data_IF_524593091432
#
_entry.id   IF_524593091432
#
_cell.length_a   1.000
_cell.length_b   1.000
_cell.length_c   1.000
_cell.angle_alpha   90.00
_cell.angle_beta   90.00
_cell.angle_gamma   90.00
#
_symmetry.space_group_name_H-M   'P 1'
#
loop_
_entity.id
_entity.type
_entity.pdbx_description
1 polymer ?
#
# COMPACT_ATOMS: atom_id res chain seq x y z
N UNK A 1 -20.25 11.05 2.23
CA UNK A 1 -19.46 12.72 1.83
C UNK A 1 -18.54 13.26 2.57
N UNK A 2 -17.48 13.61 1.39
CA UNK A 2 -16.22 13.60 2.39
C UNK A 2 -16.35 14.83 3.27
N UNK A 3 -17.44 15.74 3.16
CA UNK A 3 -17.67 16.80 4.63
C UNK A 3 -17.84 15.38 6.06
N UNK A 4 -18.03 14.43 5.98
CA UNK A 4 -17.95 13.66 7.39
C UNK A 4 -17.25 12.68 7.70
N UNK A 5 -15.80 12.89 7.10
CA UNK A 5 -14.29 12.29 7.04
C UNK A 5 -14.04 12.02 8.32
N UNK A 6 -13.78 13.22 9.20
CA UNK A 6 -13.55 13.57 10.52
C UNK A 6 -14.93 12.55 11.72
N UNK A 7 -15.71 12.07 11.42
CA UNK A 7 -16.78 12.18 12.52
C UNK A 7 -16.65 11.12 13.26
N UNK A 8 -16.60 11.10 14.42
CA UNK A 8 -15.97 10.40 15.25
C UNK A 8 -16.47 8.83 15.57
N UNK A 9 -18.23 8.96 15.35
CA UNK A 9 -19.28 7.95 15.51
C UNK A 9 -19.08 7.42 14.29
N UNK A 10 -18.73 7.83 13.17
CA UNK A 10 -18.42 6.64 11.91
C UNK A 10 -16.65 5.94 12.18
N UNK A 11 -16.24 6.88 12.27
CA UNK A 11 -14.70 6.31 12.40
C UNK A 11 -14.82 5.23 13.84
N UNK A 12 -14.92 5.37 14.67
CA UNK A 12 -15.21 4.49 15.71
C UNK A 12 -15.62 3.25 15.15
N UNK A 13 -17.27 3.23 14.75
CA UNK A 13 -17.80 2.19 14.64
C UNK A 13 -17.18 1.36 13.39
N UNK A 14 -16.65 2.33 12.22
CA UNK A 14 -15.63 1.56 11.03
C UNK A 14 -14.29 0.78 12.30
N UNK A 15 -13.65 1.07 12.77
CA UNK A 15 -12.45 0.86 13.64
C UNK A 15 -12.84 -0.67 14.08
N UNK A 16 -14.09 -0.42 15.13
CA UNK A 16 -14.64 -1.62 16.25
C UNK A 16 -14.77 -2.89 15.15
N UNK A 17 -15.76 -2.86 14.33
CA UNK A 17 -15.72 -3.60 13.41
C UNK A 17 -14.62 -4.03 12.60
N UNK A 18 -14.01 -3.42 12.23
CA UNK A 18 -12.65 -3.53 11.13
C UNK A 18 -13.42 -3.61 9.69
N UNK A 19 -14.37 -2.42 9.42
CA UNK A 19 -15.06 -2.21 8.02
C UNK A 19 -14.29 -1.53 7.35
N UNK A 20 -13.90 -1.64 6.13
CA UNK A 20 -13.02 -0.31 5.51
C UNK A 20 -14.40 0.96 5.35
N UNK A 21 -13.73 2.62 5.21
CA UNK A 21 -14.74 3.16 4.83
C UNK A 21 -14.35 4.03 3.35
N UNK A 22 -15.21 4.43 3.31
CA UNK A 22 -14.77 4.95 1.51
C UNK A 22 -15.99 6.56 1.90
N UNK A 23 -15.21 7.31 1.42
CA UNK A 23 -16.10 8.94 0.62
C UNK A 23 -15.77 9.49 -0.27
N UNK A 24 -16.98 9.52 -0.36
CA UNK A 24 -17.72 10.07 -1.83
C UNK A 24 -17.99 11.78 -1.84
N UNK A 25 -17.41 12.11 -2.78
CA UNK A 25 -17.51 13.85 -3.11
C UNK A 25 -18.88 14.47 -3.64
N UNK A 26 -19.46 15.60 -3.59
CA UNK A 26 -20.62 15.55 -3.88
C UNK A 26 -21.00 15.83 -4.95
N UNK A 27 -20.25 15.90 -6.21
CA UNK A 27 -20.25 15.85 -7.49
C UNK A 27 -20.97 14.24 -8.20
N UNK A 28 -19.95 13.22 -7.27
CA UNK A 28 -20.33 11.93 -7.81
C UNK A 28 -21.72 11.74 -7.17
N UNK A 29 -21.60 11.73 -6.25
CA UNK A 29 -23.02 11.49 -5.15
C UNK A 29 -24.19 12.32 -5.70
N UNK A 30 -24.07 13.42 -5.96
CA UNK A 30 -25.05 14.43 -7.23
C UNK A 30 -25.92 13.64 -8.41
N UNK A 31 -25.02 13.23 -9.09
CA UNK A 31 -25.04 11.83 -10.53
C UNK A 31 -25.85 10.47 -10.55
N UNK A 32 -26.60 10.07 -9.17
CA UNK A 32 -26.88 9.01 -8.97
C UNK A 32 -28.47 9.19 -8.64
N UNK A 33 -29.41 8.60 -8.97
CA UNK A 33 -30.54 8.63 -8.87
C UNK A 33 -31.09 7.84 -7.62
N UNK A 34 -31.67 9.12 -6.92
CA UNK A 34 -32.12 8.08 -5.49
C UNK A 34 -33.83 8.25 -5.34
N UNK A 35 -34.40 7.28 -4.71
CA UNK A 35 -35.48 6.79 -4.55
C UNK A 35 -36.20 8.23 -3.96
N UNK A 36 -35.37 8.64 -2.48
CA UNK A 36 -36.00 9.41 -1.39
C UNK A 36 -35.15 10.50 -1.53
N UNK A 37 -34.88 11.29 -2.50
CA UNK A 37 -34.07 13.26 -2.39
C UNK A 37 -35.28 13.83 -1.32
N UNK A 38 -33.98 14.86 -0.64
CA UNK A 38 -34.26 16.05 0.21
C UNK A 38 -33.74 17.16 -0.43
N UNK A 39 -34.64 18.27 -0.63
CA UNK A 39 -34.45 19.40 -0.91
C UNK A 39 -33.47 20.08 0.48
N UNK A 40 -33.55 19.57 1.67
CA UNK A 40 -33.02 20.12 2.90
C UNK A 40 -31.23 19.58 2.45
N UNK A 41 -31.01 18.48 2.58
CA UNK A 41 -29.51 17.67 2.15
C UNK A 41 -29.24 18.46 0.61
N UNK A 42 -29.97 18.82 -0.26
CA UNK A 42 -29.66 19.53 -1.29
C UNK A 42 -29.09 20.58 -1.43
N UNK A 43 -29.91 21.49 -0.87
CA UNK A 43 -29.45 23.35 -0.45
C UNK A 43 -28.13 23.21 0.75
N UNK A 44 -28.20 22.04 1.48
CA UNK A 44 -27.12 22.48 2.82
C UNK A 44 -25.83 21.50 2.29
N UNK A 45 -25.72 20.42 1.08
CA UNK A 45 -24.72 19.04 0.73
C UNK A 45 -24.64 19.79 -0.70
N UNK A 46 -25.26 19.92 -1.40
CA UNK A 46 -25.21 19.77 -3.11
C UNK A 46 -25.76 18.94 -3.08
N UNK A 47 -26.26 17.70 -2.85
CA UNK A 47 -26.81 16.67 -3.53
C UNK A 47 -28.11 16.09 -3.28
N UNK A 48 -29.04 15.30 -3.37
CA UNK A 48 -30.27 15.14 -3.36
C UNK A 48 -30.11 14.43 -2.47
N UNK A 49 -29.30 13.63 -2.19
CA UNK A 49 -29.34 12.14 -0.59
C UNK A 49 -27.47 11.71 -0.37
N UNK A 50 -27.41 11.56 0.81
CA UNK A 50 -26.48 11.55 1.19
C UNK A 50 -25.60 9.86 1.39
N UNK A 51 -26.69 9.58 2.09
CA UNK A 51 -27.02 7.96 2.24
C UNK A 51 -27.44 6.74 1.51
N UNK A 52 -28.24 7.24 0.14
CA UNK A 52 -28.85 6.31 -0.55
C UNK A 52 -27.75 6.33 -1.33
N UNK A 53 -27.15 7.37 -2.32
CA UNK A 53 -26.13 7.57 -3.18
C UNK A 53 -24.95 7.36 -2.70
N UNK A 54 -24.30 7.13 -1.95
CA UNK A 54 -23.17 6.70 -1.23
C UNK A 54 -23.42 5.22 -0.85
N UNK A 55 -24.34 4.47 -0.95
CA UNK A 55 -24.70 2.58 -0.91
C UNK A 55 -24.74 2.42 -2.45
N UNK A 56 -25.66 3.27 -3.09
CA UNK A 56 -25.63 3.07 -4.13
C UNK A 56 -24.38 3.17 -4.82
N UNK A 57 -23.50 4.19 -5.02
CA UNK A 57 -22.57 4.50 -6.10
C UNK A 57 -21.16 3.11 -5.30
N UNK A 58 -21.36 3.09 -3.98
CA UNK A 58 -20.11 2.10 -3.22
C UNK A 58 -20.55 0.43 -4.37
N UNK A 59 -22.09 0.03 -3.95
CA UNK A 59 -22.31 -1.14 -4.72
C UNK A 59 -22.26 -1.26 -6.66
N UNK A 60 -22.09 -0.04 -6.67
CA UNK A 60 -21.75 0.49 -8.50
C UNK A 60 -23.26 0.15 -9.18
N UNK A 61 -23.02 -0.02 -10.57
CA UNK A 61 -23.75 -0.22 -11.46
C UNK A 61 -24.54 -1.72 -11.53
N UNK A 62 -26.04 -1.34 -11.35
CA UNK A 62 -27.05 -2.28 -11.44
C UNK A 62 -27.42 -2.94 -9.71
N UNK A 63 -26.94 -2.10 -8.25
CA UNK A 63 -27.05 -2.24 -7.51
C UNK A 63 -28.44 -1.91 -7.26
N UNK A 64 -28.98 -2.68 -6.15
CA UNK A 64 -30.46 -2.81 -5.48
C UNK A 64 -30.41 -2.01 -4.06
N UNK A 65 -30.99 -1.15 -3.74
CA UNK A 65 -31.69 -0.89 -2.10
C UNK A 65 -31.77 -2.12 -1.90
N UNK A 66 -31.52 -2.90 -0.58
CA UNK A 66 -31.89 -3.31 0.01
C UNK A 66 -32.87 -2.81 1.16
N UNK A 67 -32.24 -1.82 1.77
CA UNK A 67 -32.92 -0.46 2.62
C UNK A 67 -32.78 0.62 2.11
N UNK A 68 -33.80 1.43 2.37
CA UNK A 68 -33.84 3.08 1.55
C UNK A 68 -33.76 3.93 2.97
N UNK A 69 -33.48 4.90 2.71
CA UNK A 69 -33.30 5.75 3.94
C UNK A 69 -33.98 5.75 4.78
N UNK A 70 -33.13 5.09 5.99
CA UNK A 70 -34.16 5.38 7.83
C UNK A 70 -33.42 6.15 8.16
N UNK A 71 -33.85 7.16 8.72
CA UNK A 71 -33.16 8.17 9.99
C UNK A 71 -33.76 7.46 11.31
N UNK A 72 -32.84 7.47 12.34
CA UNK A 72 -32.89 7.11 13.74
C UNK A 72 -32.51 8.43 14.25
N UNK A 73 -33.51 8.65 15.21
CA UNK A 73 -33.31 9.79 16.05
C UNK A 73 -33.52 9.16 17.64
N UNK A 74 -32.67 9.35 18.71
CA UNK A 74 -32.95 9.29 19.88
C UNK A 74 -34.06 9.74 20.43
N UNK A 75 -34.72 8.76 21.01
CA UNK A 75 -36.23 9.04 21.67
C UNK A 75 -36.24 9.80 23.27
N UNK A 76 -34.93 10.22 23.67
CA UNK A 76 -35.02 10.58 25.02
C UNK A 76 -35.21 12.14 24.83
N UNK A 77 -36.04 12.78 25.25
CA UNK A 77 -36.53 13.77 25.17
C UNK A 77 -35.71 15.47 25.78
N UNK A 78 -35.09 14.77 26.69
CA UNK A 78 -34.36 15.76 27.66
C UNK A 78 -32.73 16.02 27.27
N UNK A 79 -31.93 15.25 25.97
CA UNK A 79 -31.14 16.26 25.66
C UNK A 79 -30.54 16.61 23.96
N UNK A 80 -31.08 18.21 23.85
CA UNK A 80 -31.02 18.84 22.85
C UNK A 80 -30.08 18.93 21.44
N UNK A 81 -29.19 18.06 22.41
CA UNK A 81 -27.69 17.95 21.26
C UNK A 81 -27.43 16.91 20.44
N UNK A 82 -28.59 15.52 20.56
CA UNK A 82 -28.04 14.10 20.09
C UNK A 82 -28.90 14.53 18.44
N UNK A 83 -27.58 14.28 17.93
CA UNK A 83 -27.79 14.09 16.05
C UNK A 83 -28.61 12.53 15.68
N UNK A 84 -29.40 13.04 14.51
CA UNK A 84 -29.69 11.70 13.75
C UNK A 84 -29.05 11.00 12.78
N UNK A 85 -28.93 9.57 13.09
CA UNK A 85 -28.30 8.66 11.90
C UNK A 85 -28.81 8.34 10.86
N UNK A 86 -28.75 8.49 9.69
CA UNK A 86 -29.14 8.46 8.61
C UNK A 86 -28.65 6.98 7.72
N UNK A 87 -29.43 5.47 7.63
CA UNK A 87 -28.88 4.93 7.16
C UNK A 87 -29.81 3.98 5.71
N UNK A 88 -28.89 3.86 4.55
CA UNK A 88 -29.16 2.97 3.83
C UNK A 88 -28.45 2.05 3.45
N UNK A 89 -29.13 0.73 3.04
CA UNK A 89 -28.02 -0.39 2.49
C UNK A 89 -28.67 -0.85 0.98
N UNK A 90 -27.56 -0.84 0.30
CA UNK A 90 -27.25 -1.76 -1.20
C UNK A 90 -26.57 -3.04 -1.29
N UNK A 91 -27.29 -3.41 -1.96
CA UNK A 91 -26.94 -4.94 -2.43
C UNK A 91 -26.13 -4.67 -3.84
N UNK A 92 -24.98 -4.98 -4.28
CA UNK A 92 -23.96 -5.32 -5.28
C UNK A 92 -24.80 -6.14 -6.04
N UNK A 93 -25.09 -6.19 -7.92
CA UNK A 93 -25.31 -6.73 -8.84
C UNK A 93 -24.84 -8.57 -8.83
N UNK A 94 -23.41 -7.94 -8.59
CA UNK A 94 -22.00 -9.07 -8.48
C UNK A 94 -21.60 -8.57 -7.43
N UNK A 95 -21.71 -10.19 -6.67
CA UNK A 95 -20.90 -10.23 -5.15
C UNK A 95 -19.16 -9.89 -5.38
N UNK A 96 -18.81 -9.99 -6.26
CA UNK A 96 -17.47 -9.36 -6.49
C UNK A 96 -17.66 -8.52 -7.86
N UNK A 97 -17.76 -7.32 -7.51
CA UNK A 97 -17.48 -6.07 -8.43
C UNK A 97 -16.72 -6.34 -9.52
N UNK A 98 -16.82 -6.44 -10.76
CA UNK A 98 -15.65 -6.42 -11.87
C UNK A 98 -14.52 -5.17 -12.09
N UNK A 99 -15.10 -3.89 -11.62
CA UNK A 99 -14.22 -3.10 -11.18
C UNK A 99 -13.56 -3.19 -9.53
N UNK A 100 -12.66 -3.91 -9.92
CA UNK A 100 -11.71 -4.06 -8.89
C UNK A 100 -11.08 -2.48 -8.49
N UNK A 101 -10.58 -2.69 -7.19
CA UNK A 101 -10.28 -1.48 -6.66
C UNK A 101 -8.57 -1.59 -7.50
N UNK A 102 -7.56 -0.30 -6.76
CA UNK A 102 -6.35 -0.23 -7.46
C UNK A 102 -5.16 -1.15 -6.14
N UNK A 103 -4.19 -1.46 -6.56
CA UNK A 103 -3.04 -1.86 -5.32
C UNK A 103 -1.94 -0.57 -6.45
N UNK A 104 -1.47 0.07 -4.85
CA UNK A 104 -0.28 0.69 -5.70
C UNK A 104 0.75 0.24 -4.74
N UNK A 105 1.88 -0.03 -5.07
CA UNK A 105 3.19 -0.78 -4.48
C UNK A 105 4.19 0.71 -4.02
N UNK A 106 4.52 1.22 -3.11
CA UNK A 106 5.22 1.90 -2.85
C UNK A 106 6.64 1.55 -2.23
N UNK A 107 7.53 2.38 -3.05
CA UNK A 107 8.92 2.35 -2.56
C UNK A 107 8.87 3.61 -1.32
N UNK A 108 8.92 3.15 0.19
CA UNK A 108 8.69 4.27 1.28
C UNK A 108 10.51 4.99 1.47
N UNK A 109 11.21 4.86 0.52
CA UNK A 109 12.46 5.14 0.67
C UNK A 109 13.32 4.42 1.87
N UNK A 110 14.72 5.32 2.29
CA UNK A 110 15.72 4.30 2.86
C UNK A 110 15.34 4.64 4.68
N UNK A 111 14.34 5.01 4.75
CA UNK A 111 13.59 5.42 6.21
C UNK A 111 13.12 6.42 6.89
N UNK A 112 14.03 7.48 6.18
CA UNK A 112 13.60 9.14 6.59
C UNK A 112 12.31 9.43 5.47
N UNK A 113 11.58 9.99 6.30
CA UNK A 113 9.90 10.58 5.23
C UNK A 113 10.40 11.44 4.47
N UNK A 114 11.34 12.19 4.68
CA UNK A 114 11.78 13.75 3.89
C UNK A 114 12.78 13.06 2.10
N UNK A 115 12.82 10.91 2.61
CA UNK A 115 12.86 10.71 1.67
C UNK A 115 12.21 9.68 0.13
N UNK A 116 10.50 9.81 1.12
CA UNK A 116 10.24 9.76 0.40
C UNK A 116 9.38 10.35 -1.01
N UNK A 117 9.16 9.66 -2.05
CA UNK A 117 8.67 10.73 -3.48
C UNK A 117 7.54 11.46 -3.23
N UNK A 118 7.68 12.66 -4.23
CA UNK A 118 6.17 12.98 -4.18
C UNK A 118 5.16 12.39 -4.32
N UNK A 119 5.79 11.51 -5.61
CA UNK A 119 4.90 10.39 -6.54
C UNK A 119 4.14 9.64 -5.08
N UNK A 120 4.59 8.87 -4.49
CA UNK A 120 4.60 7.84 -3.17
C UNK A 120 3.90 8.52 -1.97
N UNK A 121 4.05 9.85 -2.00
CA UNK A 121 3.25 10.45 -1.23
C UNK A 121 1.89 10.46 -1.39
N UNK A 122 1.54 10.93 -3.12
CA UNK A 122 0.48 11.48 -4.00
C UNK A 122 -0.40 9.83 -3.91
N UNK A 123 0.44 8.99 -4.05
CA UNK A 123 -0.38 7.75 -3.83
C UNK A 123 -0.25 7.45 -1.91
N UNK A 124 0.03 7.29 -1.26
CA UNK A 124 -0.30 6.68 0.41
C UNK A 124 -1.79 7.76 0.60
N UNK A 125 -1.59 8.98 0.20
CA UNK A 125 -3.33 9.92 0.07
C UNK A 125 -4.20 9.64 -0.54
N UNK A 126 -4.12 8.51 -1.61
CA UNK A 126 -5.26 8.26 -2.03
C UNK A 126 -5.89 6.91 -1.58
N UNK A 127 -4.97 6.01 -0.64
CA UNK A 127 -5.40 4.88 -0.25
C UNK A 127 -6.04 5.01 0.62
N UNK A 128 -7.10 4.04 0.86
CA UNK A 128 -7.98 3.70 1.97
C UNK A 128 -7.37 2.88 3.02
N UNK A 129 -6.24 1.85 2.68
CA UNK A 129 -5.57 0.73 3.01
C UNK A 129 -3.97 1.09 3.39
N UNK A 130 -3.12 0.78 4.15
CA UNK A 130 -1.68 0.71 3.96
C UNK A 130 -1.52 -0.92 4.57
N UNK A 131 -0.44 -1.38 3.72
CA UNK A 131 -0.16 -2.60 4.25
C UNK A 131 1.53 -2.81 4.15
N UNK A 132 1.88 -2.93 5.08
CA UNK A 132 3.12 -3.26 5.61
C UNK A 132 3.69 -3.95 6.44
N UNK A 133 4.54 -4.14 6.48
CA UNK A 133 5.97 -4.91 7.75
C UNK A 133 6.08 -3.47 8.67
N UNK A 134 5.63 -4.26 9.61
CA UNK A 134 5.47 -2.95 11.07
C UNK A 134 6.29 -1.84 11.06
N UNK A 135 7.52 -2.24 11.32
CA UNK A 135 8.80 -1.41 11.11
C UNK A 135 9.24 -0.09 9.79
N UNK A 136 8.38 -0.51 8.65
CA UNK A 136 8.08 0.66 7.49
C UNK A 136 7.20 1.10 7.55
N UNK A 137 6.15 1.25 7.93
CA UNK A 137 4.90 1.38 8.51
C UNK A 137 5.02 2.62 9.24
N UNK A 138 5.41 2.40 11.05
CA UNK A 138 5.80 3.04 11.38
C UNK A 138 6.36 4.90 11.29
N UNK A 139 7.44 3.92 10.41
CA UNK A 139 8.41 5.25 9.39
C UNK A 139 7.64 6.58 8.88
N UNK A 140 6.35 5.83 8.14
CA UNK A 140 5.86 6.68 7.15
C UNK A 140 4.30 6.97 8.00
N UNK A 141 3.86 6.80 9.25
CA UNK A 141 3.20 6.65 10.02
C UNK A 141 2.39 8.33 10.43
N UNK A 142 3.14 9.55 10.39
CA UNK A 142 3.48 10.12 10.65
C UNK A 142 2.20 11.10 9.71
N UNK A 143 2.17 10.53 8.66
CA UNK A 143 1.32 10.77 7.37
C UNK A 143 0.00 10.07 7.12
N UNK A 144 -0.50 9.52 7.79
CA UNK A 144 -1.62 8.66 8.21
C UNK A 144 -2.68 9.47 8.50
N UNK A 145 -3.54 9.24 8.01
CA UNK A 145 -4.51 10.20 8.41
C UNK A 145 -5.67 9.28 8.94
N UNK A 146 -6.62 10.05 9.47
CA UNK A 146 -8.24 9.19 10.49
C UNK A 146 -8.77 8.32 9.89
N UNK A 147 -8.99 8.58 8.93
CA UNK A 147 -9.91 7.53 7.88
C UNK A 147 -9.47 6.49 6.78
N UNK A 148 -7.83 6.09 7.09
CA UNK A 148 -7.42 5.28 6.44
C UNK A 148 -6.95 4.12 7.46
N UNK A 149 -7.13 2.94 7.15
CA UNK A 149 -6.34 1.65 7.52
C UNK A 149 -5.11 1.35 7.82
N UNK A 150 -4.92 0.80 8.76
CA UNK A 150 -3.13 0.43 8.76
C UNK A 150 -3.29 -1.11 8.81
N UNK A 151 -2.58 -1.97 8.07
CA UNK A 151 -2.43 -3.65 8.43
C UNK A 151 -1.44 -3.86 8.23
N UNK A 152 -0.55 -4.11 9.79
CA UNK A 152 0.75 -4.63 9.82
C UNK A 152 0.95 -6.25 9.68
N UNK A 153 1.96 -6.31 9.45
CA UNK A 153 2.40 -7.77 9.15
C UNK A 153 4.24 -7.82 9.49
N UNK A 154 4.07 -9.07 10.29
CA UNK A 154 5.80 -9.11 10.49
C UNK A 154 6.66 -10.10 9.06
N UNK A 155 7.87 -9.28 9.75
CA UNK A 155 9.15 -10.29 8.24
C UNK A 155 8.58 -11.89 8.26
N UNK A 156 8.98 -11.84 6.83
CA UNK A 156 9.06 -13.00 6.03
C UNK A 156 7.27 -13.48 6.06
N UNK A 157 6.11 -11.92 5.93
CA UNK A 157 5.00 -12.58 5.43
C UNK A 157 4.59 -12.02 3.68
N UNK A 158 5.61 -11.60 3.57
CA UNK A 158 5.36 -11.26 2.29
C UNK A 158 4.45 -11.98 1.09
N UNK A 159 4.61 -12.99 0.96
CA UNK A 159 3.32 -13.42 0.33
C UNK A 159 1.81 -13.61 1.01
N UNK A 160 2.08 -13.47 2.46
CA UNK A 160 0.37 -13.09 2.88
C UNK A 160 0.21 -11.64 2.43
N UNK A 161 1.04 -10.63 2.93
CA UNK A 161 1.04 -9.38 2.90
C UNK A 161 0.45 -8.96 1.48
N UNK A 162 0.95 -9.83 0.20
CA UNK A 162 0.79 -9.44 -1.38
C UNK A 162 -0.45 -9.69 -1.50
N UNK A 163 -0.77 -11.09 -1.30
CA UNK A 163 -2.35 -11.80 -1.57
C UNK A 163 -3.48 -11.28 -0.16
N UNK A 164 -3.14 -10.52 0.72
CA UNK A 164 -4.15 -9.48 1.44
C UNK A 164 -4.11 -8.21 0.58
N UNK A 165 -3.57 -8.15 0.13
CA UNK A 165 -3.75 -6.59 -0.81
C UNK A 165 -4.22 -6.67 -1.90
N UNK A 166 -4.04 -7.96 -2.86
CA UNK A 166 -4.90 -8.74 -3.74
C UNK A 166 -6.40 -8.32 -3.56
N UNK A 167 -7.14 -9.80 -2.23
CA UNK A 167 -8.48 -9.58 -1.84
C UNK A 167 -8.57 -8.08 -1.70
N UNK A 168 -8.33 -6.99 -0.95
CA UNK A 168 -8.75 -5.85 -0.53
C UNK A 168 -9.20 -5.15 -1.57
N UNK A 169 -8.34 -5.31 -2.84
CA UNK A 169 -8.21 -4.41 -4.01
C UNK A 169 -9.76 -5.42 -5.29
N UNK A 170 -9.85 -6.42 -4.73
CA UNK A 170 -10.61 -7.04 -5.60
C UNK A 170 -11.68 -6.65 -4.54
N UNK A 171 -12.31 -6.36 -3.49
CA UNK A 171 -13.09 -5.81 -3.25
C UNK A 171 -13.57 -4.35 -3.16
N UNK A 172 -12.87 -3.59 -3.96
CA UNK A 172 -12.72 -2.85 -4.80
C UNK A 172 -11.88 -1.67 -4.05
N UNK A 173 -11.76 -1.83 -3.29
CA UNK A 173 -10.45 -0.81 -2.22
C UNK A 173 -9.38 -0.59 -3.27
N UNK A 174 -8.86 1.24 -2.66
CA UNK A 174 -6.98 1.42 -2.99
C UNK A 174 -6.72 1.11 -1.88
N UNK A 175 -5.77 0.25 -2.38
CA UNK A 175 -4.81 0.16 -1.14
C UNK A 175 -3.02 0.09 -1.86
N UNK A 176 -2.59 0.55 -0.42
CA UNK A 176 -1.28 0.91 -0.46
C UNK A 176 -0.21 -0.17 0.09
N UNK A 177 0.48 -1.38 -0.83
CA UNK A 177 1.31 -2.01 -0.44
C UNK A 177 2.88 -1.29 -0.24
N UNK A 178 3.43 -1.38 0.86
CA UNK A 178 5.04 -0.84 1.29
C UNK A 178 5.68 -1.55 1.27
N UNK A 179 6.51 -1.19 0.65
CA UNK A 179 8.30 -1.93 0.52
C UNK A 179 9.51 -0.76 1.10
N UNK A 180 10.15 -1.35 2.35
CA UNK A 180 11.07 -0.17 2.10
C UNK A 180 12.22 0.15 0.66
N UNK A 181 13.05 1.17 0.53
CA UNK A 181 13.43 1.59 -0.40
C UNK A 181 12.62 1.66 -1.60
N UNK A 182 13.50 0.81 -2.82
CA UNK A 182 12.53 0.93 -4.10
C UNK A 182 12.08 -0.65 -3.96
N UNK A 183 10.46 -0.10 -4.14
CA UNK A 183 9.67 -1.69 -4.16
C UNK A 183 9.67 -2.80 -5.42
N UNK A 184 10.67 -2.30 -6.09
CA UNK A 184 11.04 -3.55 -7.43
C UNK A 184 12.57 -3.86 -7.26
N UNK A 185 13.03 -3.21 -5.89
CA UNK A 185 14.80 -3.35 -5.64
C UNK A 185 14.67 -4.53 -4.98
N UNK A 186 15.08 -5.79 -4.92
CA UNK A 186 14.33 -6.73 -3.93
C UNK A 186 13.34 -6.96 -2.92
N UNK A 187 12.33 -5.71 -3.00
CA UNK A 187 11.09 -5.28 -2.78
C UNK A 187 9.92 -6.78 -3.15
N UNK A 188 8.66 -6.22 -2.81
CA UNK A 188 7.83 -7.03 -2.95
C UNK A 188 6.54 -6.91 -4.59
N UNK A 189 7.29 -5.68 -5.43
CA UNK A 189 6.81 -5.51 -6.32
C UNK A 189 6.65 -6.86 -7.45
N UNK A 190 7.75 -7.57 -7.79
CA UNK A 190 7.89 -8.99 -8.46
C UNK A 190 7.18 -9.75 -7.51
N UNK A 191 6.94 -10.14 -6.63
CA UNK A 191 5.79 -11.07 -5.60
C UNK A 191 4.42 -10.73 -6.21
N UNK A 192 3.89 -9.60 -6.11
CA UNK A 192 2.78 -9.27 -6.18
C UNK A 192 2.08 -9.27 -7.47
N UNK A 193 3.05 -8.86 -8.79
CA UNK A 193 2.50 -9.06 -10.06
C UNK A 193 3.08 -10.59 -10.24
N UNK A 194 3.73 -11.66 -9.87
CA UNK A 194 3.25 -12.51 -9.99
C UNK A 194 2.15 -13.64 -9.56
N UNK A 195 1.75 -12.91 -8.19
CA UNK A 195 0.38 -13.73 -7.50
C UNK A 195 -1.08 -12.56 -8.46
N UNK A 196 -0.79 -11.58 -9.28
CA UNK A 196 -1.86 -11.16 -9.77
C UNK A 196 -1.73 -11.66 -11.09
N UNK A 197 -0.79 -12.22 -11.40
CA UNK A 197 -0.67 -13.36 -12.59
C UNK A 197 -2.25 -14.27 -12.70
N UNK A 198 -1.60 -15.00 -11.52
CA UNK A 198 -2.91 -16.10 -11.18
C UNK A 198 -4.44 -15.70 -10.68
N UNK A 199 -4.09 -14.88 -10.73
CA UNK A 199 -5.87 -14.46 -10.31
C UNK A 199 -6.56 -13.89 -11.80
N UNK A 200 -7.57 -14.58 -11.70
CA UNK A 200 -8.25 -14.53 -13.50
C UNK A 200 -8.69 -12.79 -14.37
N UNK A 201 -8.36 -12.83 -15.09
CA UNK A 201 -8.13 -11.51 -15.70
C UNK A 201 -9.59 -10.68 -15.74
N UNK A 202 -10.69 -10.88 -15.45
CA UNK A 202 -11.90 -9.93 -14.83
C UNK A 202 -11.70 -9.43 -13.71
N UNK A 203 -11.06 -10.24 -12.66
CA UNK A 203 -11.62 -9.77 -11.39
C UNK A 203 -9.73 -9.46 -11.07
N UNK A 204 -8.66 -8.53 -11.60
CA UNK A 204 -7.53 -8.77 -11.10
C UNK A 204 -8.01 -7.04 -11.50
N UNK A 205 -7.40 -6.61 -10.00
CA UNK A 205 -7.05 -5.29 -9.82
C UNK A 205 -6.12 -4.48 -10.76
N UNK A 206 -6.33 -2.78 -10.77
CA UNK A 206 -5.32 -2.81 -11.51
C UNK A 206 -3.94 -2.02 -10.36
N UNK A 207 -2.98 -1.97 -10.81
CA UNK A 207 -1.93 -1.63 -10.30
C UNK A 207 -0.86 -0.77 -10.30
N UNK A 208 -0.53 0.35 -9.97
CA UNK A 208 0.61 0.93 -10.38
C UNK A 208 2.01 1.12 -9.24
N UNK A 209 3.06 1.34 -9.95
CA UNK A 209 4.32 1.09 -8.97
C UNK A 209 5.20 2.52 -8.85
N UNK A 210 5.01 2.71 -7.51
CA UNK A 210 5.79 4.13 -7.20
C UNK A 210 6.82 3.85 -6.64
N UNK A 211 7.84 4.54 -7.41
CA UNK A 211 10.03 4.17 -7.21
C UNK A 211 9.81 4.91 -5.50
N UNK A 212 10.80 4.32 -5.55
CA UNK A 212 11.01 4.78 -4.11
C UNK A 212 12.64 4.98 -3.88
N UNK A 213 13.41 5.55 -2.91
CA UNK A 213 14.87 5.89 -3.15
C UNK A 213 15.49 4.61 -2.61
N UNK A 214 16.40 3.94 -2.91
CA UNK A 214 17.03 2.72 -2.69
C UNK A 214 18.15 3.25 -1.61
N UNK A 215 18.25 2.34 -0.67
CA UNK A 215 19.41 2.40 0.41
C UNK A 215 21.09 2.44 -0.11
N UNK A 216 20.81 1.79 -1.77
CA UNK A 216 22.23 1.65 -2.57
C UNK A 216 22.71 3.36 -2.92
N UNK A 217 21.17 4.22 -3.51
CA UNK A 217 21.84 5.50 -3.80
C UNK A 217 21.55 5.97 -2.40
N UNK A 218 21.22 6.26 -1.40
CA UNK A 218 21.93 6.91 -0.46
C UNK A 218 22.98 6.61 0.48
N UNK A 219 23.38 5.20 0.44
CA UNK A 219 24.26 4.82 0.59
C UNK A 219 25.57 5.89 -0.56
N UNK A 220 25.47 5.53 -1.73
CA UNK A 220 26.46 6.21 -2.50
C UNK A 220 26.29 7.72 -2.15
N UNK A 221 25.46 8.60 -1.82
CA UNK A 221 25.33 9.92 -1.80
C UNK A 221 26.28 10.14 -0.59
N UNK A 222 26.25 9.65 0.56
CA UNK A 222 26.76 9.49 1.46
C UNK A 222 28.30 9.20 1.25
N UNK A 223 28.48 8.18 0.27
CA UNK A 223 30.34 7.84 0.59
C UNK A 223 31.01 8.47 -0.65
N UNK A 224 30.62 9.71 -0.81
CA UNK A 224 30.79 10.18 -2.20
C UNK A 224 30.88 9.82 -3.95
N UNK A 225 29.33 9.50 -4.16
CA UNK A 225 29.57 9.08 -5.43
C UNK A 225 29.89 7.52 -6.10
N UNK A 226 30.18 6.67 -5.36
CA UNK A 226 31.24 5.27 -5.87
C UNK A 226 30.26 4.65 -6.85
N UNK A 227 28.99 5.06 -7.13
CA UNK A 227 28.20 4.36 -8.37
C UNK A 227 28.87 5.30 -9.40
N UNK A 228 29.28 6.52 -9.96
CA UNK A 228 29.73 7.08 -10.90
C UNK A 228 30.32 5.91 -12.63
N UNK A 229 30.78 5.07 -12.32
CA UNK A 229 30.68 4.20 -12.88
C UNK A 229 29.74 2.99 -12.87
N UNK A 230 30.11 1.69 -13.82
CA UNK A 230 29.36 0.43 -14.12
C UNK A 230 29.51 -0.25 -12.71
N UNK A 231 28.19 -0.58 -11.88
CA UNK A 231 27.92 -1.13 -10.80
C UNK A 231 26.62 -2.31 -10.73
N UNK A 232 26.72 -3.12 -10.33
CA UNK A 232 26.34 -4.15 -10.36
C UNK A 232 25.34 -4.05 -8.80
N UNK A 233 24.05 -4.81 -8.58
CA UNK A 233 24.01 -5.20 -7.25
C UNK A 233 23.63 -7.04 -7.50
N UNK A 234 23.82 -7.54 -6.23
CA UNK A 234 24.14 -8.08 -5.34
C UNK A 234 23.23 -9.16 -4.33
N UNK A 235 22.31 -9.71 -3.71
CA UNK A 235 21.64 -10.15 -2.92
C UNK A 235 22.31 -11.33 -2.52
N UNK A 236 22.66 -11.63 -1.16
CA UNK A 236 23.33 -12.38 -0.55
C UNK A 236 22.12 -13.41 0.27
N UNK A 237 20.79 -13.42 -0.12
CA UNK A 237 19.78 -14.26 0.20
C UNK A 237 19.76 -15.60 -0.63
N UNK A 238 20.22 -16.51 0.22
CA UNK A 238 19.86 -17.84 -0.47
C UNK A 238 18.79 -18.45 -0.30
N UNK A 239 17.74 -18.06 -0.17
CA UNK A 239 16.51 -18.44 0.88
C UNK A 239 15.77 -19.28 -0.75
N UNK A 240 16.08 -18.24 -1.95
CA UNK A 240 14.99 -18.77 -3.12
C UNK A 240 16.61 -18.59 -4.50
N UNK A 241 17.64 -17.98 -4.37
CA UNK A 241 18.51 -18.22 -5.22
C UNK A 241 20.01 -19.45 -4.41
N UNK A 242 20.24 -20.32 -4.80
CA UNK A 242 21.51 -21.58 -4.35
C UNK A 242 22.93 -20.62 -4.41
N UNK A 243 23.59 -20.30 -3.31
CA UNK A 243 24.60 -20.34 -2.97
C UNK A 243 25.89 -20.09 -4.30
N UNK A 244 25.85 -21.02 -4.69
CA UNK A 244 26.81 -21.89 -6.04
C UNK A 244 26.48 -20.76 -7.22
N UNK A 245 25.06 -20.14 -7.23
CA UNK A 245 24.87 -18.93 -8.31
C UNK A 245 25.20 -17.51 -7.67
N UNK A 246 25.26 -17.19 -6.64
CA UNK A 246 25.82 -15.93 -6.35
C UNK A 246 27.06 -15.92 -5.70
N UNK A 247 27.61 -17.20 -5.90
CA UNK A 247 29.07 -16.99 -6.11
C UNK A 247 29.44 -16.73 -7.54
N UNK A 248 28.76 -17.30 -8.10
CA UNK A 248 29.09 -17.12 -10.30
C UNK A 248 28.86 -15.54 -10.52
N UNK A 249 27.42 -14.87 -10.18
CA UNK A 249 27.35 -13.33 -9.61
C UNK A 249 28.13 -12.57 -9.10
N UNK A 250 29.10 -12.78 -8.29
CA UNK A 250 30.21 -12.25 -7.34
C UNK A 250 31.09 -12.25 -8.32
N UNK A 251 31.94 -13.68 -8.73
CA UNK A 251 32.68 -13.84 -9.94
C UNK A 251 32.61 -12.89 -10.82
N UNK A 252 31.73 -12.89 -11.88
CA UNK A 252 31.05 -12.21 -13.24
C UNK A 252 31.40 -11.03 -12.39
N UNK A 253 30.92 -10.09 -11.47
CA UNK A 253 30.94 -9.18 -11.10
C UNK A 253 32.37 -8.11 -11.06
N UNK A 254 33.35 -9.04 -10.68
CA UNK A 254 34.97 -8.86 -9.91
C UNK A 254 35.35 -9.60 -11.26
N UNK A 255 35.06 -9.74 -12.24
CA UNK A 255 35.98 -10.21 -13.81
C UNK A 255 35.40 -8.71 -14.78
N UNK A 256 34.20 -8.24 -14.28
CA UNK A 256 33.66 -6.92 -15.19
C UNK A 256 34.32 -5.78 -14.13
N UNK A 257 34.83 -5.83 -13.55
CA UNK A 257 35.44 -4.57 -12.67
C UNK A 257 34.56 -4.00 -11.96
N UNK A 258 33.23 -4.35 -11.70
CA UNK A 258 31.85 -3.39 -11.60
C UNK A 258 32.19 -3.07 -9.61
N UNK A 259 31.51 -2.08 -9.29
CA UNK A 259 31.27 -1.94 -8.42
C UNK A 259 30.10 -2.84 -7.68
N UNK A 260 30.37 -2.71 -6.43
CA UNK A 260 29.33 -4.40 -6.46
C UNK A 260 28.73 -3.43 -5.33
N UNK A 261 27.07 -3.61 -5.27
CA UNK A 261 26.59 -3.65 -3.88
C UNK A 261 25.91 -4.55 -3.66
N UNK A 262 25.70 -4.90 -1.74
CA UNK A 262 25.39 -6.30 -1.65
C UNK A 262 24.23 -5.96 -0.82
N UNK A 263 23.25 -6.51 -0.72
CA UNK A 263 22.15 -7.01 -0.19
C UNK A 263 22.08 -8.03 0.80
N UNK A 264 21.00 -7.83 1.61
CA UNK A 264 20.95 -8.97 2.65
C UNK A 264 22.15 -9.53 3.18
N UNK A 265 23.06 -8.74 3.71
CA UNK A 265 24.53 -9.45 3.68
C UNK A 265 24.18 -10.04 4.91
N UNK A 266 23.47 -10.40 6.05
CA UNK A 266 23.41 -11.34 7.09
C UNK A 266 21.79 -11.21 7.64
N UNK A 267 21.96 -12.24 8.04
CA UNK A 267 20.70 -12.43 9.26
C UNK A 267 20.76 -13.42 10.44
N UNK A 268 19.67 -13.53 11.17
CA UNK A 268 19.78 -14.35 12.05
C UNK A 268 20.33 -16.04 11.88
N UNK A 269 19.85 -16.17 10.45
CA UNK A 269 19.81 -17.41 9.53
C UNK A 269 21.34 -18.11 9.06
N UNK A 270 21.65 -16.10 8.72
CA UNK A 270 22.65 -16.00 7.55
C UNK A 270 23.63 -15.66 8.07
N UNK A 271 24.93 -15.99 8.38
CA UNK A 271 25.95 -14.96 8.89
C UNK A 271 27.27 -15.69 8.63
N UNK A 272 27.44 -16.69 7.82
CA UNK A 272 28.67 -17.06 6.81
C UNK A 272 29.16 -16.34 5.64
N UNK A 273 27.37 -15.93 4.55
CA UNK A 273 27.33 -15.65 3.15
C UNK A 273 28.69 -14.55 2.88
N UNK A 274 28.47 -13.03 4.31
CA UNK A 274 29.11 -12.05 4.00
C UNK A 274 30.60 -12.32 4.25
N UNK A 275 31.08 -13.41 5.13
CA UNK A 275 32.22 -13.54 4.72
C UNK A 275 33.04 -14.44 3.98
N UNK A 276 31.88 -15.43 3.00
CA UNK A 276 32.55 -15.93 1.94
C UNK A 276 32.44 -14.78 0.66
N UNK A 277 31.49 -14.05 0.61
CA UNK A 277 31.68 -12.84 0.06
C UNK A 277 32.95 -12.20 -0.16
N UNK A 278 33.15 -11.85 0.82
CA UNK A 278 34.56 -10.65 0.60
C UNK A 278 35.64 -11.92 0.69
N UNK A 279 35.83 -12.56 0.94
CA UNK A 279 36.92 -13.92 0.74
C UNK A 279 37.23 -14.00 -0.85
N UNK A 280 35.80 -14.40 -1.71
CA UNK A 280 35.75 -14.40 -2.84
C UNK A 280 35.97 -13.11 -3.60
N UNK A 281 36.40 -11.86 -3.31
CA UNK A 281 35.93 -10.62 -3.61
C UNK A 281 37.78 -10.57 -3.25
N UNK A 282 38.42 -11.11 -2.36
CA UNK A 282 39.97 -10.78 -2.14
C UNK A 282 40.57 -11.51 -2.66
N UNK A 283 40.48 -13.19 -3.55
CA UNK A 283 40.81 -13.27 -4.70
C UNK A 283 41.11 -12.36 -5.87
N UNK A 284 40.67 -11.47 -6.17
CA UNK A 284 40.52 -10.37 -7.99
C UNK A 284 40.98 -8.84 -7.28
N UNK A 285 40.80 -8.70 -5.50
CA UNK A 285 40.92 -7.46 -5.11
C UNK A 285 41.68 -6.99 -4.41
N UNK A 286 42.24 -5.77 -4.06
CA UNK A 286 43.07 -5.52 -3.20
C UNK A 286 42.31 -5.50 -1.83
N UNK A 287 43.01 -6.16 -0.56
CA UNK A 287 42.27 -5.95 0.79
C UNK A 287 42.50 -3.88 1.11
N UNK A 288 42.80 -3.16 0.73
CA UNK A 288 42.36 -2.27 0.59
C UNK A 288 41.59 -1.48 0.00
N UNK A 289 41.11 -2.05 -0.74
CA UNK A 289 39.68 -1.55 -1.64
C UNK A 289 38.53 -1.33 -0.75
N UNK A 290 38.25 0.24 -0.82
CA UNK A 290 37.36 1.10 -0.09
C UNK A 290 36.20 -0.24 -0.26
N UNK A 291 35.33 -0.10 1.07
CA UNK A 291 33.90 -0.58 1.60
C UNK A 291 33.07 0.78 2.45
N UNK A 292 31.95 0.34 2.09
CA UNK A 292 31.27 1.70 3.17
C UNK A 292 30.02 0.27 3.16
N UNK A 293 29.39 0.30 4.76
CA UNK A 293 28.60 -0.24 5.11
C UNK A 293 27.85 0.86 6.16
#
# INVERSE_FOLDING_TARGET
>A
SDLKKDEKGILEVAKENKLPIKFFNKNDLSQINVPNPSNVVLNEIGTPSVAEASCLLAAREGANLLKEKTIFKNKNDLDTDIGAVTIAIAESKNQYSPTAGEIHIIGSGPGDISFLTSDARKALSKCSIWIGYKMYLDLIKPLLRKDQILIESKLTEEKQRCEKAIKLAEEGLKVALISSGESGFYGMAGLLLELLQKTQKEYRPSYEIHPGISSVQLAAAIGGAPLMNDFCSISLSDKLTPWELIKKRITGALMGDFVITIFNPQSIERNWQLKSAIDICLESRSGNTPVLI
#
